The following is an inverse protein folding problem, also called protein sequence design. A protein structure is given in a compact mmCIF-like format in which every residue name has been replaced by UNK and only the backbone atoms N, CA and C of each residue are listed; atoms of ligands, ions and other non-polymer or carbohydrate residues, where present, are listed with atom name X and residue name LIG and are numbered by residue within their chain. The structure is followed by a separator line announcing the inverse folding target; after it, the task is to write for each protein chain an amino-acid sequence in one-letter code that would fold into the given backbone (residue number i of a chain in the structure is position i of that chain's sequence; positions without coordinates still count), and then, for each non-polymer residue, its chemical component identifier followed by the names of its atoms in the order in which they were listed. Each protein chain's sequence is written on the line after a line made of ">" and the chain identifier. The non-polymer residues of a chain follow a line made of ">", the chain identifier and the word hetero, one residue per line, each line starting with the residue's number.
data_IF_721113814684
#
_entry.id   IF_721113814684
#
_cell.length_a   1.000
_cell.length_b   1.000
_cell.length_c   1.000
_cell.angle_alpha   90.00
_cell.angle_beta   90.00
_cell.angle_gamma   90.00
#
_symmetry.space_group_name_H-M   'P 1'
#
loop_
_entity.id
_entity.type
_entity.pdbx_description
1 polymer ?
#
# COMPACT_ATOMS: atom_id res chain seq x y z
N UNK A 1 13.38 -11.16 6.32
CA UNK A 1 12.69 -10.37 5.20
C UNK A 1 13.78 -9.31 4.11
N UNK A 2 14.72 -8.16 5.07
CA UNK A 2 15.18 -7.82 4.68
C UNK A 2 16.78 -8.45 4.22
N UNK A 3 17.25 -9.18 4.53
CA UNK A 3 18.18 -10.16 4.16
C UNK A 3 17.83 -10.77 2.66
N UNK A 4 16.61 -11.20 2.94
CA UNK A 4 15.75 -11.68 1.55
C UNK A 4 15.56 -10.84 0.36
N UNK A 5 15.74 -9.35 0.45
CA UNK A 5 15.48 -8.75 -0.77
C UNK A 5 14.33 -8.11 -0.24
N UNK A 6 13.41 -8.00 0.36
CA UNK A 6 11.94 -7.74 0.55
C UNK A 6 12.50 -6.01 0.77
N UNK A 7 11.40 -4.91 0.60
CA UNK A 7 11.30 -3.77 0.79
C UNK A 7 10.53 -3.01 1.40
N UNK A 8 9.41 -3.72 1.80
CA UNK A 8 8.64 -3.62 2.19
C UNK A 8 7.82 -4.52 2.68
N UNK A 9 7.05 -4.29 3.74
CA UNK A 9 5.79 -5.00 4.75
C UNK A 9 4.56 -4.59 5.02
N UNK A 10 3.77 -5.24 4.62
CA UNK A 10 2.17 -4.72 5.16
C UNK A 10 2.12 -5.25 6.79
N UNK A 11 1.49 -4.91 7.83
CA UNK A 11 0.78 -4.78 8.44
C UNK A 11 -0.73 -4.92 8.63
N UNK A 12 -1.12 -6.00 8.43
CA UNK A 12 -2.46 -6.59 8.20
C UNK A 12 -3.01 -6.28 9.31
N UNK A 13 -4.09 -5.50 9.94
CA UNK A 13 -4.84 -5.13 10.96
C UNK A 13 -6.58 -5.04 10.25
N UNK A 14 -6.71 -5.52 9.22
CA UNK A 14 -8.23 -5.68 8.35
C UNK A 14 -8.72 -6.70 8.83
N UNK A 15 -7.19 -8.35 9.03
CA UNK A 15 -7.86 -9.28 9.29
C UNK A 15 -6.89 -9.81 10.56
N UNK A 16 -6.43 -9.28 11.42
CA UNK A 16 -5.97 -9.52 12.77
C UNK A 16 -6.42 -8.27 13.69
N UNK A 17 -6.59 -9.09 14.94
CA UNK A 17 -6.54 -8.12 16.12
C UNK A 17 -4.80 -7.29 15.93
N UNK A 18 -4.93 -5.67 15.72
CA UNK A 18 -3.58 -5.21 16.25
C UNK A 18 -4.02 -4.54 17.28
N UNK A 19 -2.96 -4.69 18.11
CA UNK A 19 -2.47 -4.35 19.16
C UNK A 19 -2.10 -2.88 19.02
N UNK A 20 -2.22 -1.74 19.18
CA UNK A 20 -1.07 -0.49 18.71
C UNK A 20 0.38 -0.14 19.58
N UNK A 21 0.46 -0.67 20.63
CA UNK A 21 1.58 -1.24 21.15
C UNK A 21 2.94 -1.96 19.86
N UNK A 22 2.06 -2.96 19.75
CA UNK A 22 3.09 -3.80 19.03
C UNK A 22 3.34 -3.38 17.48
N UNK A 23 2.22 -2.87 16.86
CA UNK A 23 2.50 -2.07 15.81
C UNK A 23 3.59 -0.80 15.78
N UNK A 24 4.02 0.04 17.03
CA UNK A 24 4.49 0.83 17.10
C UNK A 24 6.30 0.04 17.16
N UNK A 25 6.37 -1.45 17.71
CA UNK A 25 7.88 -1.81 17.69
C UNK A 25 7.88 -2.56 16.73
N UNK A 26 6.82 -2.99 16.19
CA UNK A 26 7.27 -3.55 14.64
C UNK A 26 7.64 -2.76 13.52
N UNK A 27 6.83 -1.35 13.91
CA UNK A 27 6.93 -0.16 12.50
C UNK A 27 8.73 0.28 12.91
N UNK A 28 9.13 0.33 13.92
CA UNK A 28 10.29 0.87 14.34
C UNK A 28 11.51 -0.03 14.03
N UNK A 29 11.23 -1.51 14.34
CA UNK A 29 12.13 -2.71 14.30
C UNK A 29 12.11 -2.91 12.28
N UNK A 30 10.89 -2.97 11.67
CA UNK A 30 11.05 -2.40 10.43
C UNK A 30 12.07 -1.21 9.50
N UNK A 31 11.99 -0.41 10.35
CA UNK A 31 12.25 0.82 9.60
C UNK A 31 14.19 0.74 10.33
N UNK A 32 14.69 0.09 11.08
CA UNK A 32 15.83 0.24 11.21
C UNK A 32 16.93 -0.85 10.43
N UNK A 33 15.41 -1.85 9.92
CA UNK A 33 15.90 -3.04 8.71
C UNK A 33 15.98 -2.42 7.54
N UNK A 34 15.45 -0.91 6.90
CA UNK A 34 15.29 -0.59 5.83
C UNK A 34 14.27 -0.87 5.45
N UNK A 35 12.96 -1.75 5.90
CA UNK A 35 11.88 -2.63 5.66
C UNK A 35 10.70 -0.94 5.61
N UNK A 36 10.05 -0.48 4.60
CA UNK A 36 8.85 0.57 4.58
C UNK A 36 7.30 -0.57 5.18
N UNK A 37 7.44 -0.03 6.52
CA UNK A 37 6.11 -0.26 7.09
C UNK A 37 5.15 0.04 6.18
N UNK A 38 4.03 -0.62 5.94
CA UNK A 38 3.11 -0.21 5.44
C UNK A 38 1.71 -0.63 6.59
N UNK A 39 1.07 0.30 7.28
CA UNK A 39 -0.22 -0.23 7.77
C UNK A 39 -1.65 -0.19 7.03
N UNK A 40 -1.98 -1.68 7.00
CA UNK A 40 -3.29 -2.13 6.43
C UNK A 40 -4.25 -1.67 7.48
N UNK A 41 -5.36 -0.80 7.68
CA UNK A 41 -6.32 -0.56 8.76
C UNK A 41 -7.55 -1.23 7.99
N UNK A 42 -8.47 -1.38 9.20
CA UNK A 42 -10.06 -1.95 8.64
C UNK A 42 -10.17 -1.00 8.00
N UNK A 43 -11.45 -0.81 6.98
CA UNK A 43 -12.28 -0.01 6.72
C UNK A 43 -13.00 1.34 7.01
N UNK A 44 -13.60 0.74 8.06
CA UNK A 44 -14.32 1.62 8.52
C UNK A 44 -13.63 2.80 9.84
N UNK A 45 -12.30 2.16 9.97
CA UNK A 45 -11.08 3.14 11.07
C UNK A 45 -10.55 4.27 10.15
N UNK A 46 -11.28 5.16 9.76
CA UNK A 46 -11.12 6.40 8.62
C UNK A 46 -10.16 7.29 9.72
N UNK A 47 -10.95 7.43 10.76
CA UNK A 47 -9.63 8.39 11.62
C UNK A 47 -8.62 8.11 12.10
N UNK A 48 -8.51 6.28 11.86
CA UNK A 48 -7.25 6.17 13.12
C UNK A 48 -6.18 5.73 11.77
N UNK A 49 -6.57 6.48 10.53
CA UNK A 49 -5.36 6.57 9.67
C UNK A 49 -4.09 7.14 9.87
N UNK A 50 -4.47 8.57 9.92
CA UNK A 50 -3.41 9.81 10.68
C UNK A 50 -2.26 8.72 12.25
N UNK A 51 -3.44 7.70 12.75
CA UNK A 51 -2.84 7.62 14.38
C UNK A 51 -1.26 6.28 13.85
N UNK A 52 -2.01 5.60 12.56
CA UNK A 52 -0.74 4.47 11.93
C UNK A 52 0.98 5.64 11.80
N UNK A 53 0.61 6.52 11.41
CA UNK A 53 1.81 7.18 10.90
C UNK A 53 2.79 8.17 12.41
N UNK A 54 1.74 7.98 13.31
CA UNK A 54 2.37 8.00 14.57
C UNK A 54 3.27 6.61 15.28
N UNK A 55 2.17 5.87 15.23
CA UNK A 55 3.08 4.68 15.43
C UNK A 55 4.32 4.02 14.53
N UNK A 56 4.53 5.29 13.83
CA UNK A 56 6.21 5.16 12.89
C UNK A 56 5.77 4.16 11.84
N UNK A 57 4.51 3.86 11.27
CA UNK A 57 4.05 3.25 9.41
C UNK A 57 4.94 4.99 9.10
N UNK A 58 4.51 4.25 7.15
CA UNK A 58 5.38 4.97 6.41
C UNK A 58 4.40 5.17 4.88
N UNK A 59 3.70 4.38 5.29
CA UNK A 59 2.42 4.23 4.05
C UNK A 59 1.37 3.64 5.29
N UNK A 60 0.10 4.04 4.95
CA UNK A 60 -1.23 3.54 5.29
C UNK A 60 -2.00 2.69 4.17
N UNK A 61 -2.25 1.57 4.50
CA UNK A 61 -3.53 0.92 3.05
C UNK A 61 -4.30 0.95 3.39
N UNK A 62 -5.87 1.69 2.43
CA UNK A 62 -7.05 1.74 2.90
C UNK A 62 -7.40 0.61 2.18
N UNK A 63 -7.84 -0.38 2.99
CA UNK A 63 -8.62 -1.72 2.09
C UNK A 63 -9.87 -1.25 1.10
N UNK A 64 -10.49 -2.41 0.76
CA UNK A 64 -12.08 -2.74 0.30
C UNK A 64 -12.71 -1.27 -0.70
N UNK A 65 -11.97 -1.35 -1.80
CA UNK A 65 -12.04 -0.02 -2.33
C UNK A 65 -13.54 0.97 -1.55
N UNK A 66 -14.16 2.27 -2.15
CA UNK A 66 -14.04 3.18 -1.45
C UNK A 66 -15.23 4.15 -2.48
N UNK A 67 -15.92 5.11 -2.03
CA UNK A 67 -16.57 5.37 -2.91
C UNK A 67 -15.34 6.69 -3.26
N UNK A 68 -15.58 7.80 -4.04
CA UNK A 68 -14.87 8.96 -4.05
C UNK A 68 -14.25 9.75 -2.82
N UNK A 69 -15.73 9.84 -2.01
CA UNK A 69 -15.60 10.54 -1.32
C UNK A 69 -14.92 10.25 -0.33
N UNK A 70 -14.98 8.73 -0.22
CA UNK A 70 -13.92 7.91 0.79
C UNK A 70 -12.41 8.18 0.70
N UNK A 71 -12.58 8.40 -0.48
CA UNK A 71 -10.82 8.55 -0.83
C UNK A 71 -10.50 9.86 -0.19
N UNK A 72 -11.31 11.09 -0.87
CA UNK A 72 -10.93 12.36 -0.53
C UNK A 72 -10.85 12.14 1.13
N UNK A 73 -11.32 11.79 1.85
CA UNK A 73 -11.84 11.63 3.49
C UNK A 73 -10.44 11.01 3.95
N UNK A 74 -9.82 9.67 3.25
CA UNK A 74 -8.64 9.05 3.50
C UNK A 74 -7.73 9.95 3.36
N UNK A 75 -7.38 10.45 2.36
CA UNK A 75 -6.31 11.60 2.07
C UNK A 75 -6.26 12.90 2.72
N UNK A 76 -7.58 13.11 3.44
CA UNK A 76 -7.46 14.09 4.07
C UNK A 76 -7.17 13.69 5.22
N UNK A 77 -7.64 12.86 6.20
CA UNK A 77 -6.88 11.83 7.18
C UNK A 77 -5.90 12.09 7.41
N UNK A 78 -4.81 11.57 6.20
CA UNK A 78 -3.26 11.16 6.76
C UNK A 78 -2.64 12.93 5.98
N UNK A 79 -2.65 13.83 5.71
CA UNK A 79 -2.51 14.83 5.95
C UNK A 79 -2.37 15.64 6.75
N UNK A 80 -2.03 16.81 6.94
CA UNK A 80 -1.90 17.41 8.08
C UNK A 80 -2.70 18.75 7.37
N UNK A 81 -3.70 19.47 8.80
CA UNK A 81 -4.61 20.60 8.26
C UNK A 81 -3.72 21.84 7.61
N UNK A 82 -4.37 22.14 6.54
CA UNK A 82 -4.10 23.59 6.14
C UNK A 82 -3.75 24.49 6.89
N UNK A 83 -2.74 25.65 6.83
CA UNK A 83 -2.80 26.47 7.94
C UNK A 83 -4.00 27.62 7.91
N UNK A 84 -4.51 27.79 8.83
CA UNK A 84 -5.57 28.29 9.26
C UNK A 84 -7.13 27.59 8.70
N UNK A 85 -7.13 26.52 8.82
CA UNK A 85 -7.89 25.38 8.43
C UNK A 85 -9.10 24.96 10.00
N UNK A 86 -10.54 26.15 10.03
CA UNK A 86 -10.77 26.02 11.24
C UNK A 86 -11.48 24.17 11.76
N UNK A 87 -11.21 23.57 10.78
CA UNK A 87 -11.64 22.39 11.07
C UNK A 87 -10.23 21.52 12.22
N UNK A 88 -11.08 20.67 13.49
CA UNK A 88 -10.13 19.79 14.00
C UNK A 88 -9.37 19.20 13.41
N UNK A 89 -7.93 18.88 13.51
CA UNK A 89 -7.11 18.01 12.90
C UNK A 89 -7.50 16.81 12.56
N UNK A 90 -7.69 16.97 10.92
CA UNK A 90 -8.15 15.85 10.31
C UNK A 90 -6.85 14.21 10.69
N UNK A 91 -5.42 14.83 11.12
CA UNK A 91 -4.45 14.29 11.30
C UNK A 91 -4.47 14.28 12.66
N UNK A 92 -4.71 13.40 14.13
CA UNK A 92 -4.78 13.44 15.15
C UNK A 92 -3.35 13.41 15.47
N UNK A 93 -2.54 14.54 15.47
CA UNK A 93 -1.39 14.54 16.81
C UNK A 93 0.22 14.25 15.78
N UNK A 94 1.43 14.78 16.19
CA UNK A 94 2.83 15.22 15.64
C UNK A 94 2.73 13.77 14.76
N UNK A 95 3.16 13.53 13.34
CA UNK A 95 4.27 12.32 13.12
C UNK A 95 5.70 11.82 14.00
N UNK A 96 5.29 10.75 14.59
CA UNK A 96 6.15 10.37 15.57
C UNK A 96 7.38 9.74 14.80
N UNK A 97 8.35 10.44 14.26
CA UNK A 97 9.57 9.40 13.68
C UNK A 97 9.63 8.35 14.78
N UNK A 98 9.92 7.46 14.83
CA UNK A 98 10.76 6.00 14.96
C UNK A 98 10.69 6.14 16.19
N UNK A 99 9.37 6.74 17.15
CA UNK A 99 9.29 6.46 18.58
C UNK A 99 10.16 7.99 19.35
N UNK A 100 10.70 8.75 18.17
CA UNK A 100 11.27 9.95 18.66
C UNK A 100 10.13 10.77 18.73
N UNK A 101 9.78 11.07 20.12
CA UNK A 101 8.78 12.33 20.53
C UNK A 101 9.75 13.65 20.96
N UNK A 102 10.02 14.02 19.93
CA UNK A 102 10.60 15.21 19.79
C UNK A 102 9.33 16.01 19.50
N UNK A 103 8.74 16.78 20.54
CA UNK A 103 7.61 17.60 20.61
C UNK A 103 7.60 18.65 19.84
N UNK A 104 8.82 19.45 19.41
CA UNK A 104 9.14 20.67 18.93
C UNK A 104 9.68 20.36 17.21
N UNK A 105 8.42 19.64 16.58
CA UNK A 105 9.09 20.46 15.20
C UNK A 105 8.18 21.13 14.57
N UNK A 106 9.14 22.57 13.98
CA UNK A 106 8.53 23.09 13.41
C UNK A 106 7.68 23.37 13.04
N UNK A 107 6.48 23.95 12.09
CA UNK A 107 5.79 24.09 11.25
C UNK A 107 6.31 23.43 9.77
N UNK A 108 7.52 24.33 8.90
CA UNK A 108 8.19 23.64 8.46
C UNK A 108 8.85 21.85 8.41
N UNK A 109 9.24 21.92 9.34
CA UNK A 109 9.23 20.25 9.61
C UNK A 109 8.36 19.10 9.57
N UNK A 110 7.28 19.56 10.32
CA UNK A 110 5.88 19.22 9.68
C UNK A 110 5.57 18.53 8.30
N UNK A 111 5.75 19.50 7.72
CA UNK A 111 5.09 19.64 6.63
C UNK A 111 6.17 19.15 5.37
N UNK A 112 7.32 19.15 5.54
CA UNK A 112 9.17 17.82 5.11
C UNK A 112 8.40 16.59 5.93
N UNK A 113 8.09 16.15 6.87
CA UNK A 113 7.55 14.87 7.46
C UNK A 113 6.22 14.50 6.00
N UNK A 114 5.60 15.27 6.14
CA UNK A 114 4.38 14.68 4.91
C UNK A 114 4.70 14.18 3.74
N UNK A 115 6.05 14.50 3.29
CA UNK A 115 6.58 13.98 1.91
C UNK A 115 7.30 12.31 2.31
N UNK A 116 7.61 12.20 3.45
CA UNK A 116 7.86 10.65 3.24
C UNK A 116 6.87 9.66 3.59
N UNK A 117 5.12 10.36 4.00
CA UNK A 117 4.37 9.22 4.05
C UNK A 117 3.37 9.15 3.06
N UNK A 118 2.65 7.74 2.72
CA UNK A 118 2.41 7.49 1.78
C UNK A 118 0.78 6.87 2.10
N UNK A 119 0.09 7.34 1.38
CA UNK A 119 -1.91 6.77 1.42
C UNK A 119 -1.84 6.08 0.20
N UNK A 120 -2.14 4.68 0.38
CA UNK A 120 -2.00 3.21 -0.88
C UNK A 120 -3.96 3.61 -0.61
N UNK A 121 -4.59 3.31 -2.14
CA UNK A 121 -5.68 3.02 -1.90
C UNK A 121 -5.69 1.41 -2.68
N UNK A 122 -6.55 0.24 -1.93
CA UNK A 122 -6.80 -0.91 -2.42
C UNK A 122 -7.90 -1.11 -3.08
N UNK A 123 -7.36 -1.14 -4.65
CA UNK A 123 -8.58 -1.99 -5.98
C UNK A 123 -9.01 -2.68 -5.57
N UNK A 124 -10.23 -2.97 -4.98
CA UNK A 124 -10.38 -4.51 -4.65
C UNK A 124 -11.53 -4.81 -5.24
N UNK A 125 -12.89 -3.89 -5.83
CA UNK A 125 -13.89 -4.05 -6.32
C UNK A 125 -14.08 -3.77 -7.67
N UNK A 126 -15.13 -4.35 -8.58
CA UNK A 126 -15.33 -4.34 -9.32
C UNK A 126 -15.40 -2.75 -10.15
N UNK A 127 -16.14 -2.16 -9.27
CA UNK A 127 -16.42 -0.77 -9.56
C UNK A 127 -15.25 0.20 -9.57
N UNK A 128 -14.61 0.20 -8.89
CA UNK A 128 -12.98 0.23 -9.01
C UNK A 128 -12.18 0.33 -10.42
N UNK A 129 -12.02 -0.84 -10.64
CA UNK A 129 -11.36 -1.43 -11.60
C UNK A 129 -12.12 -1.53 -13.11
N UNK A 130 -13.21 -1.80 -13.17
CA UNK A 130 -14.19 -1.46 -14.01
C UNK A 130 -14.78 -0.18 -14.62
N UNK A 131 -15.09 0.27 -13.55
CA UNK A 131 -16.26 1.83 -13.94
C UNK A 131 -14.44 2.89 -14.04
N UNK A 132 -14.54 2.98 -15.31
CA UNK A 132 -13.34 3.69 -15.69
C UNK A 132 -13.40 5.49 -14.89
N UNK A 133 -15.12 5.91 -15.12
CA UNK A 133 -14.81 7.03 -14.83
C UNK A 133 -14.88 7.87 -13.17
N UNK A 134 -14.67 6.43 -12.64
CA UNK A 134 -14.95 6.23 -10.98
C UNK A 134 -13.32 5.97 -10.86
N UNK A 135 -12.53 5.28 -11.11
CA UNK A 135 -11.22 5.31 -11.59
C UNK A 135 -10.37 6.31 -11.89
N UNK A 136 -10.57 6.93 -13.15
CA UNK A 136 -10.18 8.24 -13.08
C UNK A 136 -10.09 9.59 -12.51
N UNK A 137 -10.95 9.23 -11.81
CA UNK A 137 -11.05 10.35 -10.27
C UNK A 137 -10.77 10.13 -9.13
N UNK A 138 -10.72 8.68 -8.91
CA UNK A 138 -9.41 8.30 -7.70
C UNK A 138 -8.05 8.87 -8.31
N UNK A 139 -7.49 8.25 -9.39
CA UNK A 139 -6.06 8.82 -9.85
C UNK A 139 -5.71 10.19 -10.04
N UNK A 140 -7.19 10.76 -10.40
CA UNK A 140 -6.46 12.28 -10.64
C UNK A 140 -6.27 12.91 -8.82
N UNK A 141 -7.53 12.28 -8.43
CA UNK A 141 -7.01 12.77 -6.72
C UNK A 141 -5.93 12.23 -6.47
N UNK A 142 -5.22 11.31 -6.88
CA UNK A 142 -4.09 10.31 -5.90
C UNK A 142 -2.32 11.34 -6.15
N UNK A 143 -2.73 11.71 -8.32
CA UNK A 143 -1.88 12.73 -8.49
C UNK A 143 -1.74 14.45 -8.20
N UNK A 144 -3.05 14.84 -7.26
CA UNK A 144 -2.97 16.37 -6.86
C UNK A 144 -2.45 15.91 -5.33
N UNK A 145 -2.25 14.34 -4.84
CA UNK A 145 -1.79 14.41 -3.16
C UNK A 145 -0.42 14.87 -3.45
N UNK A 146 0.09 15.26 -4.83
CA UNK A 146 1.63 15.34 -5.25
C UNK A 146 2.47 13.32 -5.75
N UNK A 147 3.64 13.73 -5.97
CA UNK A 147 4.78 12.60 -6.45
C UNK A 147 5.19 11.88 -5.49
N UNK A 148 4.86 10.50 -5.26
CA UNK A 148 5.29 9.99 -4.06
C UNK A 148 4.29 9.78 -3.28
N UNK A 149 3.17 10.06 -2.94
CA UNK A 149 2.82 10.49 -1.80
C UNK A 149 1.60 9.43 -1.82
N UNK A 150 1.27 9.05 -3.12
CA UNK A 150 0.01 8.50 -3.07
C UNK A 150 0.23 6.79 -3.89
N UNK A 151 -0.28 5.55 -3.86
CA UNK A 151 0.13 4.42 -4.84
C UNK A 151 -1.65 3.36 -4.69
N UNK A 152 -2.08 2.87 -5.94
CA UNK A 152 -2.93 2.55 -5.85
C UNK A 152 -2.16 0.68 -5.97
N UNK A 153 -2.79 0.40 -5.26
CA UNK A 153 -2.66 -0.84 -4.54
C UNK A 153 -4.13 -2.33 -5.43
N UNK A 154 -4.10 -3.20 -6.33
CA UNK A 154 -4.50 -4.05 -6.27
C UNK A 154 -4.40 -5.32 -5.71
N UNK A 155 -5.65 -5.66 -5.01
CA UNK A 155 -6.29 -6.93 -4.19
C UNK A 155 -7.16 -7.44 -5.56
N UNK A 156 -6.83 -8.05 -6.17
CA UNK A 156 -7.07 -9.25 -7.30
C UNK A 156 -8.42 -10.26 -7.11
N UNK A 157 -7.58 -10.93 -5.61
CA UNK A 157 -8.76 -12.34 -5.15
C UNK A 157 -9.88 -11.71 -4.73
N UNK A 158 -10.11 -10.61 -4.37
CA UNK A 158 -11.58 -10.14 -3.75
C UNK A 158 -12.86 -10.16 -4.95
N UNK A 159 -11.91 -8.85 -6.15
CA UNK A 159 -12.35 -9.09 -7.07
C UNK A 159 -13.12 -10.56 -8.10
N UNK A 160 -12.13 -11.23 -7.84
CA UNK A 160 -11.98 -12.74 -8.75
C UNK A 160 -13.05 -13.58 -7.81
N UNK A 161 -13.17 -13.27 -6.91
CA UNK A 161 -14.15 -14.36 -5.41
C UNK A 161 -15.80 -14.09 -6.12
N UNK A 162 -15.80 -12.52 -6.04
CA UNK A 162 -16.87 -11.61 -6.28
C UNK A 162 -17.87 -12.21 -7.97
N UNK A 163 -16.59 -12.18 -9.12
CA UNK A 163 -17.38 -11.90 -10.43
C UNK A 163 -16.69 -13.41 -11.00
N UNK A 164 -15.89 -14.06 -10.21
CA UNK A 164 -15.04 -15.18 -11.42
C UNK A 164 -14.18 -14.45 -11.92
N UNK A 165 -12.89 -15.57 -12.39
CA UNK A 165 -12.03 -15.34 -13.34
C UNK A 165 -12.57 -15.07 -14.62
N UNK A 166 -12.65 -13.94 -14.64
CA UNK A 166 -12.98 -13.49 -16.46
C UNK A 166 -11.93 -12.21 -16.88
N UNK A 167 -11.67 -12.68 -18.14
CA UNK A 167 -10.62 -11.79 -18.58
C UNK A 167 -10.69 -10.09 -18.43
N UNK A 168 -12.17 -9.73 -18.81
CA UNK A 168 -12.40 -8.50 -18.15
C UNK A 168 -11.92 -7.35 -17.27
N UNK A 169 -11.69 -8.50 -15.77
CA UNK A 169 -10.49 -8.37 -14.93
C UNK A 169 -9.56 -7.93 -14.98
N UNK A 170 -8.93 -9.13 -15.61
CA UNK A 170 -7.36 -9.10 -15.87
C UNK A 170 -7.08 -8.08 -16.70
N UNK A 171 -8.01 -7.41 -18.04
CA UNK A 171 -7.75 -6.63 -18.28
C UNK A 171 -7.76 -5.08 -17.67
N UNK A 172 -9.08 -4.88 -16.79
CA UNK A 172 -8.85 -3.98 -16.48
C UNK A 172 -7.84 -3.30 -15.34
N UNK A 173 -6.81 -4.25 -14.47
CA UNK A 173 -6.45 -4.59 -13.92
C UNK A 173 -4.84 -3.69 -14.73
N UNK A 174 -4.54 -4.48 -16.29
CA UNK A 174 -3.57 -4.01 -16.57
C UNK A 174 -3.30 -2.58 -17.48
N UNK A 175 -4.70 -2.45 -17.62
CA UNK A 175 -5.24 -1.04 -17.93
C UNK A 175 -5.03 -0.06 -16.55
N UNK A 176 -5.67 -0.52 -15.75
CA UNK A 176 -5.19 0.72 -14.85
C UNK A 176 -3.75 0.69 -14.12
N UNK A 177 -2.59 -0.36 -14.01
CA UNK A 177 -1.75 -0.50 -14.04
C UNK A 177 -0.79 0.82 -15.22
N UNK A 178 -1.35 0.63 -16.28
CA UNK A 178 -1.11 1.31 -17.47
C UNK A 178 -1.13 2.92 -17.31
N UNK A 179 -2.61 3.17 -16.89
CA UNK A 179 -2.70 4.46 -16.66
C UNK A 179 -1.61 5.06 -15.66
N UNK A 180 -2.10 4.36 -14.64
CA UNK A 180 -1.30 5.10 -13.01
C UNK A 180 -0.02 5.20 -13.71
N UNK A 181 0.94 4.50 -14.42
CA UNK A 181 2.11 4.96 -14.95
C UNK A 181 2.60 5.84 -15.49
N UNK A 182 1.37 6.57 -16.29
CA UNK A 182 1.44 7.48 -17.45
C UNK A 182 1.06 8.79 -16.42
N UNK A 183 0.18 8.50 -15.58
CA UNK A 183 0.23 9.62 -14.06
C UNK A 183 1.15 9.91 -13.56
N UNK A 184 2.13 9.30 -13.40
CA UNK A 184 3.16 8.66 -12.58
C UNK A 184 2.87 8.35 -10.91
N UNK A 185 1.84 7.50 -10.94
CA UNK A 185 1.22 7.22 -9.54
C UNK A 185 1.80 5.56 -9.43
N UNK A 186 2.54 5.57 -8.44
CA UNK A 186 2.73 4.25 -8.10
C UNK A 186 1.55 2.92 -8.42
N UNK A 187 2.11 2.26 -9.13
CA UNK A 187 0.91 0.70 -8.35
C UNK A 187 1.59 -0.57 -7.97
N UNK A 188 0.72 -1.50 -7.36
CA UNK A 188 1.26 -2.59 -7.12
C UNK A 188 -0.01 -4.09 -7.40
N UNK A 189 0.50 -5.10 -7.05
CA UNK A 189 -0.71 -5.97 -6.73
C UNK A 189 -0.17 -6.65 -5.81
N UNK A 190 -0.95 -8.19 -4.96
CA UNK A 190 -0.63 -8.98 -4.45
C UNK A 190 -0.85 -9.82 -5.98
N UNK A 191 0.54 -11.31 -5.80
CA UNK A 191 0.67 -11.88 -6.85
C UNK A 191 0.62 -13.37 -5.90
N UNK A 192 0.12 -14.07 -6.24
CA UNK A 192 0.36 -15.07 -5.48
C UNK A 192 -0.07 -15.48 -3.99
N UNK A 193 -0.90 -16.54 -3.78
CA UNK A 193 -1.55 -16.65 -2.10
C UNK A 193 -0.04 -17.70 -1.51
N UNK A 194 0.89 -17.78 -1.93
CA UNK A 194 1.95 -18.23 -1.36
C UNK A 194 2.31 -19.78 -1.36
N UNK A 195 2.02 -20.80 -0.56
CA UNK A 195 2.33 -22.08 -0.84
C UNK A 195 1.57 -23.32 -1.67
N UNK A 196 0.31 -22.46 -2.21
CA UNK A 196 -0.95 -23.17 -3.55
C UNK A 196 -0.57 -22.82 -4.88
N UNK A 197 0.56 -22.31 -5.09
CA UNK A 197 0.54 -21.90 -6.27
C UNK A 197 1.79 -22.17 -6.84
N UNK A 198 2.11 -22.59 -8.03
CA UNK A 198 3.22 -22.80 -9.07
C UNK A 198 4.67 -21.58 -8.55
N UNK A 199 6.04 -21.65 -7.93
CA UNK A 199 6.51 -20.52 -8.22
C UNK A 199 6.77 -19.67 -10.05
N UNK A 200 6.23 -20.93 -10.89
CA UNK A 200 6.40 -20.30 -12.35
C UNK A 200 5.44 -19.29 -12.54
N UNK A 201 4.28 -19.73 -12.18
CA UNK A 201 2.77 -18.71 -12.09
C UNK A 201 2.78 -17.41 -11.43
N UNK A 202 3.92 -17.52 -9.91
CA UNK A 202 3.92 -16.19 -9.63
C UNK A 202 4.71 -15.49 -10.36
N UNK A 203 5.74 -16.11 -10.63
CA UNK A 203 6.88 -15.22 -11.39
C UNK A 203 6.35 -14.60 -13.07
N UNK A 204 5.43 -15.54 -13.41
CA UNK A 204 4.86 -14.80 -15.28
C UNK A 204 4.10 -13.92 -14.43
N UNK A 205 3.13 -14.13 -13.41
CA UNK A 205 2.43 -13.51 -12.97
C UNK A 205 2.60 -11.40 -12.84
N UNK A 206 4.21 -11.94 -12.00
CA UNK A 206 4.71 -10.62 -11.50
C UNK A 206 5.28 -10.47 -13.33
N UNK A 207 5.88 -10.92 -13.95
CA UNK A 207 6.33 -10.34 -15.13
C UNK A 207 5.70 -9.57 -15.78
N UNK A 208 4.53 -9.92 -16.35
CA UNK A 208 3.14 -9.66 -16.46
C UNK A 208 2.44 -8.35 -15.96
N UNK A 209 2.58 -7.93 -14.58
CA UNK A 209 2.32 -6.94 -13.91
C UNK A 209 3.71 -5.71 -13.65
N UNK A 210 4.44 -6.17 -13.83
CA UNK A 210 5.62 -5.40 -14.33
C UNK A 210 5.89 -4.57 -15.51
N UNK A 211 5.26 -5.29 -16.45
CA UNK A 211 5.89 -4.82 -18.31
C UNK A 211 4.45 -4.19 -17.87
N UNK A 212 3.54 -4.26 -17.56
CA UNK A 212 2.07 -3.29 -17.52
C UNK A 212 2.21 -1.86 -16.56
N UNK A 213 3.17 -1.79 -15.89
CA UNK A 213 3.39 -0.75 -14.98
C UNK A 213 3.45 -0.80 -13.64
N UNK A 214 3.37 -1.99 -13.13
CA UNK A 214 3.18 -2.55 -11.25
C UNK A 214 5.08 -2.02 -10.86
N UNK A 215 4.92 -1.71 -10.11
CA UNK A 215 6.53 -1.30 -9.52
C UNK A 215 6.58 -1.78 -7.80
N UNK A 216 5.29 -2.19 -7.29
CA UNK A 216 4.96 -2.71 -5.83
C UNK A 216 4.21 -4.00 -5.96
N UNK A 217 5.45 -5.32 -6.00
CA UNK A 217 4.58 -6.24 -5.83
C UNK A 217 4.76 -6.90 -4.61
N UNK A 218 3.72 -7.76 -4.24
CA UNK A 218 3.61 -8.64 -2.81
C UNK A 218 3.52 -9.74 -3.62
N UNK A 219 3.75 -11.10 -2.08
CA UNK A 219 2.76 -12.29 -2.15
C UNK A 219 2.77 -12.51 -0.68
N UNK A 220 1.75 -13.23 -0.83
CA UNK A 220 0.70 -13.19 0.52
C UNK A 220 1.43 -14.95 1.33
N UNK A 221 1.84 -14.45 2.36
CA UNK A 221 2.25 -16.14 3.33
C UNK A 221 1.37 -16.51 3.50
N UNK A 222 1.09 -17.41 3.13
CA UNK A 222 -0.12 -18.49 3.64
C UNK A 222 0.88 -19.07 4.89
N UNK A 223 1.83 -19.38 5.49
CA UNK A 223 2.29 -20.22 7.00
C UNK A 223 2.36 -19.13 7.93
N UNK A 224 2.37 -19.01 8.88
CA UNK A 224 3.11 -18.83 10.44
C UNK A 224 4.77 -19.05 10.31
N UNK A 225 4.83 -20.26 10.13
CA UNK A 225 6.34 -20.19 10.02
C UNK A 225 7.14 -20.49 8.65
N UNK A 226 7.02 -18.55 8.69
CA UNK A 226 8.49 -18.79 7.79
C UNK A 226 9.85 -18.49 8.14
N UNK A 227 10.73 -19.47 7.79
CA UNK A 227 11.62 -19.59 8.10
C UNK A 227 12.54 -18.73 7.12
N UNK A 228 13.99 -18.40 7.57
CA UNK A 228 14.79 -17.32 6.78
C UNK A 228 14.88 -18.41 5.45
N UNK A 229 15.09 -19.74 5.21
CA UNK A 229 14.82 -20.02 3.90
C UNK A 229 13.50 -19.97 2.91
N UNK A 230 12.53 -20.15 3.72
CA UNK A 230 11.31 -19.79 3.37
C UNK A 230 11.28 -18.22 2.83
N UNK A 231 11.87 -17.52 3.77
CA UNK A 231 11.72 -16.47 2.68
C UNK A 231 12.77 -15.82 1.73
N UNK A 232 13.59 -16.25 1.36
CA UNK A 232 14.41 -16.70 -0.09
C UNK A 232 13.67 -17.34 -0.66
N UNK A 233 13.33 -18.26 -0.91
CA UNK A 233 12.37 -19.10 -1.68
C UNK A 233 11.40 -18.15 -2.11
N UNK A 234 10.73 -17.25 -1.70
CA UNK A 234 9.54 -16.60 -1.88
C UNK A 234 10.07 -15.39 -2.19
N UNK A 235 11.02 -14.88 -2.05
CA UNK A 235 11.57 -14.42 -2.87
C UNK A 235 12.38 -14.10 -4.43
N UNK A 236 12.89 -15.73 -4.30
CA UNK A 236 13.56 -15.66 -5.90
C UNK A 236 12.38 -15.72 -6.94
N UNK A 237 11.35 -15.51 -7.16
CA UNK A 237 10.73 -15.35 -8.01
C UNK A 237 10.34 -13.78 -8.47
N UNK A 238 10.56 -13.07 -7.42
CA UNK A 238 10.29 -11.72 -7.65
C UNK A 238 11.95 -10.98 -8.30
N UNK A 239 13.24 -11.81 -7.98
CA UNK A 239 14.28 -11.44 -8.62
C UNK A 239 14.59 -11.60 -10.05
N UNK A 240 13.85 -12.82 -10.38
CA UNK A 240 14.25 -13.80 -11.62
C UNK A 240 12.96 -12.71 -12.86
N UNK A 241 11.84 -12.38 -11.90
CA UNK A 241 10.79 -11.73 -12.58
C UNK A 241 11.59 -10.46 -13.08
N UNK A 242 11.67 -9.47 -12.35
CA UNK A 242 12.65 -8.40 -12.08
C UNK A 242 13.93 -8.77 -13.49
N UNK A 243 14.68 -9.43 -12.78
CA UNK A 243 15.55 -9.98 -14.58
C UNK A 243 14.89 -9.82 -15.67
N UNK A 244 14.13 -10.73 -15.67
CA UNK A 244 13.08 -10.58 -17.21
C UNK A 244 12.92 -9.52 -17.92
N UNK A 245 12.66 -8.58 -16.94
CA UNK A 245 11.82 -7.12 -17.75
C UNK A 245 12.86 -5.73 -17.27
N UNK A 246 14.42 -6.24 -17.09
CA UNK A 246 15.72 -5.39 -17.34
C UNK A 246 15.64 -5.12 -16.33
N UNK A 247 15.48 -5.03 -14.84
CA UNK A 247 15.48 -4.22 -13.22
C UNK A 247 17.12 -5.21 -13.12
#
# INVERSE_FOLDING_TARGET
>A
WAKAGFRWIVNDAEHTQWEGFYGRDQNAIKGRLGLLAVQRLHREAISSYGDAYQLGARATMRPYGCTFEDAKIFFKSINFPEPGSPTPHDRGGYPVRNGDRTMNFTPVELRASETETQGWIQFETSEYLIDRKLRDKILQLMVAQGRNKACGFVGPLDVILRQGEIPEVNEAINDFFREATKLGIHTGRVVGSGSMEDPKDIEEGMVEAIKNGARLLSVHPLTSDMTLRGAFEMAAPFFRASKRCGF
#
